data_IF_010045578808
#
_entry.id   IF_010045578808
#
_cell.length_a   1.000
_cell.length_b   1.000
_cell.length_c   1.000
_cell.angle_alpha   90.00
_cell.angle_beta   90.00
_cell.angle_gamma   90.00
#
_symmetry.space_group_name_H-M   'P 1'
#
loop_
_entity.id
_entity.type
_entity.pdbx_description
1 polymer ?
#
# COMPACT_ATOMS: atom_id res chain seq x y z
N UNK A 1 -13.68 9.49 10.96
CA UNK A 1 -13.82 8.39 10.84
C UNK A 1 -12.55 7.05 11.51
N UNK A 2 -12.48 6.42 12.38
CA UNK A 2 -11.44 5.41 12.85
C UNK A 2 -11.19 4.35 12.13
N UNK A 3 -10.05 4.36 10.88
CA UNK A 3 -10.44 2.88 10.21
C UNK A 3 -9.72 1.80 10.77
N UNK A 4 -9.91 0.37 10.49
CA UNK A 4 -9.61 -0.73 11.34
C UNK A 4 -8.78 -1.17 10.57
N UNK A 5 -7.35 -2.10 11.15
CA UNK A 5 -7.03 -2.85 10.42
C UNK A 5 -7.24 -3.83 9.16
N UNK A 6 -8.70 -4.50 9.56
CA UNK A 6 -9.38 -5.57 9.03
C UNK A 6 -9.79 -4.90 7.62
N UNK A 7 -10.50 -3.30 7.37
CA UNK A 7 -10.87 -2.60 6.49
C UNK A 7 -9.41 -2.05 6.03
N UNK A 8 -8.46 -1.65 6.15
CA UNK A 8 -7.44 -1.39 5.25
C UNK A 8 -6.77 -2.37 4.89
N UNK A 9 -6.13 -3.50 5.17
CA UNK A 9 -6.06 -4.69 4.31
C UNK A 9 -6.78 -5.48 3.16
N UNK A 10 -8.35 -5.12 3.86
CA UNK A 10 -9.43 -5.30 2.20
C UNK A 10 -9.04 -4.44 1.31
N UNK A 11 -8.91 -3.20 1.55
CA UNK A 11 -8.77 -2.20 0.35
C UNK A 11 -7.15 -2.11 -0.09
N UNK A 12 -6.41 -2.79 0.97
CA UNK A 12 -5.13 -2.50 0.37
C UNK A 12 -4.82 -3.99 -0.94
N UNK A 13 -5.84 -4.90 -0.55
CA UNK A 13 -6.16 -6.63 -1.58
C UNK A 13 -6.78 -6.15 -2.55
N UNK A 14 -7.63 -5.53 -2.60
CA UNK A 14 -8.13 -4.87 -3.38
C UNK A 14 -7.14 -4.44 -4.50
N UNK A 15 -6.37 -3.69 -4.01
CA UNK A 15 -5.73 -2.67 -5.01
C UNK A 15 -3.78 -3.39 -4.79
N UNK A 16 -4.47 -4.80 -4.87
CA UNK A 16 -2.56 -5.62 -5.22
C UNK A 16 -1.51 -5.27 -4.47
N UNK A 17 -1.87 -4.73 -2.98
CA UNK A 17 -0.72 -3.96 -1.70
C UNK A 17 -1.02 -4.73 -0.93
N UNK A 18 0.02 -5.13 -0.54
CA UNK A 18 0.44 -5.47 0.71
C UNK A 18 0.28 -4.57 1.81
N UNK A 19 -0.20 -4.83 2.78
CA UNK A 19 0.15 -3.96 4.08
C UNK A 19 1.01 -4.70 5.48
N UNK A 20 1.76 -4.78 6.02
CA UNK A 20 2.21 -5.49 7.12
C UNK A 20 2.76 -4.23 7.86
N UNK A 21 2.14 -4.71 9.70
CA UNK A 21 3.18 -4.02 10.95
C UNK A 21 3.94 -4.55 11.26
N UNK A 22 5.20 -3.79 11.34
CA UNK A 22 6.66 -3.92 11.45
C UNK A 22 7.05 -4.14 12.34
N UNK A 23 6.13 -4.41 14.04
CA UNK A 23 6.07 -4.76 15.30
C UNK A 23 7.08 -3.48 15.96
N UNK A 24 7.28 -2.23 15.09
CA UNK A 24 8.28 -0.90 15.97
C UNK A 24 6.99 0.48 16.02
N UNK A 25 5.63 -0.33 15.35
CA UNK A 25 3.95 1.00 15.94
C UNK A 25 4.13 1.20 13.91
N UNK A 26 4.88 1.04 12.98
CA UNK A 26 5.14 1.52 11.86
C UNK A 26 3.88 0.46 10.69
N UNK A 27 3.45 0.76 9.87
CA UNK A 27 2.67 0.01 8.81
C UNK A 27 3.89 0.14 7.66
N UNK A 28 4.44 -1.22 7.19
CA UNK A 28 4.78 -1.61 5.80
C UNK A 28 3.77 -1.43 4.36
N UNK A 29 4.01 -0.96 3.75
CA UNK A 29 2.95 -0.90 2.09
C UNK A 29 4.00 -1.13 1.03
N UNK A 30 3.38 -2.10 0.03
CA UNK A 30 3.99 -2.63 -1.19
C UNK A 30 3.52 -2.75 -2.07
N UNK A 31 3.55 -2.98 -3.46
CA UNK A 31 2.86 -4.19 -4.10
C UNK A 31 3.35 -5.67 -4.04
N UNK A 32 2.05 -6.22 -3.94
CA UNK A 32 1.62 -7.78 -4.08
C UNK A 32 2.70 -8.45 -4.75
N UNK A 33 2.91 -7.77 -6.05
CA UNK A 33 3.96 -8.46 -6.98
C UNK A 33 5.34 -8.34 -6.68
N UNK A 34 5.84 -6.89 -5.94
CA UNK A 34 7.18 -6.66 -5.67
C UNK A 34 7.62 -7.08 -4.63
N UNK A 35 9.09 -7.66 -5.06
CA UNK A 35 9.70 -8.75 -4.01
C UNK A 35 10.67 -8.12 -3.18
N UNK A 36 10.97 -6.58 -3.85
CA UNK A 36 12.17 -5.51 -3.14
C UNK A 36 11.54 -4.57 -2.32
N UNK A 37 12.15 -4.21 -1.72
CA UNK A 37 11.71 -3.22 -0.33
C UNK A 37 11.81 -1.61 -1.54
N UNK A 38 13.09 -1.54 -2.79
CA UNK A 38 12.83 -0.17 -3.43
C UNK A 38 11.79 0.42 -3.08
N UNK A 39 10.28 -0.27 -3.61
CA UNK A 39 8.72 -0.31 -3.49
C UNK A 39 7.79 -0.30 -2.34
N UNK A 40 8.59 -0.05 -1.29
CA UNK A 40 8.02 -0.10 0.22
C UNK A 40 7.95 1.33 0.68
N UNK A 41 6.79 1.85 0.90
CA UNK A 41 6.53 3.20 1.92
C UNK A 41 5.96 2.75 3.49
N UNK A 42 6.61 3.14 3.87
CA UNK A 42 6.44 3.18 5.55
C UNK A 42 5.77 4.31 6.39
N UNK A 43 5.13 4.27 7.24
CA UNK A 43 4.03 5.66 8.13
C UNK A 43 3.46 4.63 9.43
N UNK A 44 2.81 5.53 10.48
CA UNK A 44 3.00 5.32 11.69
C UNK A 44 1.35 4.78 11.74
N UNK A 45 1.24 5.94 10.17
CA UNK A 45 -0.52 6.44 10.13
C UNK A 45 -1.21 5.12 9.19
N UNK A 46 -2.40 4.45 9.79
CA UNK A 46 -3.05 3.47 8.81
C UNK A 46 -3.94 4.25 7.65
N UNK A 47 -4.12 5.51 8.28
CA UNK A 47 -4.97 6.21 6.83
C UNK A 47 -4.02 6.16 5.95
N UNK A 48 -2.92 6.57 5.92
CA UNK A 48 -2.30 7.49 5.23
C UNK A 48 -1.38 6.38 4.84
N UNK A 49 -1.42 5.11 5.16
CA UNK A 49 -0.30 3.79 4.35
C UNK A 49 -1.62 3.38 3.67
N UNK A 50 -2.86 2.83 3.43
CA UNK A 50 -4.20 2.99 2.42
C UNK A 50 -4.23 4.08 1.71
N UNK A 51 -3.94 5.65 1.61
CA UNK A 51 -4.30 6.02 0.90
C UNK A 51 -2.87 6.09 -0.05
N UNK A 52 -2.44 6.18 0.66
CA UNK A 52 -0.94 5.93 -0.56
C UNK A 52 -0.65 4.58 -0.87
N UNK A 53 -0.69 3.77 -0.72
CA UNK A 53 -1.08 2.06 -1.03
C UNK A 53 -1.64 2.57 -2.30
N UNK A 54 -2.87 2.96 -2.44
CA UNK A 54 -3.93 3.55 -3.65
C UNK A 54 -2.87 3.86 -4.42
N UNK A 55 -2.69 5.41 -4.20
CA UNK A 55 -1.75 5.99 -4.89
C UNK A 55 -0.68 5.69 -5.58
N UNK A 56 0.40 4.79 -5.05
CA UNK A 56 1.11 3.97 -5.74
C UNK A 56 0.55 3.00 -6.80
N UNK A 57 -0.76 2.46 -6.69
CA UNK A 57 -1.12 1.34 -7.39
C UNK A 57 -1.65 2.44 -8.96
N UNK A 58 -2.57 3.29 -8.61
CA UNK A 58 -2.62 4.34 -9.42
C UNK A 58 -1.29 4.55 -10.66
N UNK A 59 -0.68 5.49 -10.02
CA UNK A 59 0.34 5.90 -10.18
C UNK A 59 1.56 4.41 -11.37
N UNK A 60 1.43 3.17 -10.81
CA UNK A 60 2.15 2.56 -11.52
C UNK A 60 1.01 2.19 -12.64
N UNK A 61 -0.50 2.00 -12.68
CA UNK A 61 -1.24 1.61 -13.69
C UNK A 61 -0.95 2.59 -14.83
N UNK A 62 -0.87 3.96 -14.17
CA UNK A 62 -0.95 4.95 -15.63
C UNK A 62 0.44 4.65 -15.90
N UNK A 63 1.73 4.31 -15.62
CA UNK A 63 3.03 4.15 -16.27
C UNK A 63 2.80 3.42 -16.98
N UNK A 64 2.31 2.24 -17.06
CA UNK A 64 1.56 0.63 -17.88
C UNK A 64 1.14 1.09 -18.74
N UNK A 65 -0.08 2.30 -19.02
CA UNK A 65 -0.71 2.68 -19.94
C UNK A 65 0.14 3.22 -20.80
N UNK A 66 0.70 4.29 -20.15
CA UNK A 66 1.74 5.18 -21.44
C UNK A 66 2.70 4.53 -21.97
N UNK A 67 2.83 3.04 -21.72
CA UNK A 67 4.53 2.31 -21.97
C UNK A 67 3.78 1.68 -23.27
N UNK A 68 2.32 1.48 -23.59
CA UNK A 68 1.85 0.76 -24.56
C UNK A 68 1.68 1.46 -25.76
#
# INVERSE_FOLDING_TARGET
MNMTVREAHQRMSVNRMTLRNTGHGDYRVNFLEARDDKAAYYTDCLEDAVLTGAAMRRRRDAKLRDAI
#
